data_IF_943317497967
#
_entry.id   IF_943317497967
#
_cell.length_a   1.000
_cell.length_b   1.000
_cell.length_c   1.000
_cell.angle_alpha   90.00
_cell.angle_beta   90.00
_cell.angle_gamma   90.00
#
_symmetry.space_group_name_H-M   'P 1'
#
loop_
_entity.id
_entity.type
_entity.pdbx_description
1 polymer ?
#
# COMPACT_ATOMS: atom_id res chain seq x y z
N UNK A 1 13.73 15.14 6.61
CA UNK A 1 12.77 14.94 6.36
C UNK A 1 11.72 13.63 7.12
N UNK A 2 10.65 13.74 7.39
CA UNK A 2 9.84 12.79 8.36
C UNK A 2 10.14 10.78 8.10
N UNK A 3 10.00 10.63 9.32
CA UNK A 3 10.34 9.19 9.39
C UNK A 3 9.04 8.27 8.66
N UNK A 4 9.00 7.08 7.39
CA UNK A 4 7.73 6.50 7.32
C UNK A 4 7.31 5.46 8.37
N UNK A 5 5.66 5.29 8.65
CA UNK A 5 5.29 4.48 9.79
C UNK A 5 4.08 3.86 8.79
N UNK A 6 4.09 3.09 8.63
CA UNK A 6 3.03 1.90 8.07
C UNK A 6 1.67 1.76 8.94
N UNK A 7 0.32 2.59 8.19
CA UNK A 7 -0.60 2.43 8.58
C UNK A 7 -1.08 1.51 9.94
N UNK A 8 -0.61 0.39 9.75
CA UNK A 8 -0.52 -0.69 10.69
C UNK A 8 0.69 -0.90 11.76
N UNK A 9 1.71 -0.35 11.61
CA UNK A 9 2.69 -0.37 12.72
C UNK A 9 2.50 0.56 13.70
N UNK A 10 2.57 -0.50 15.13
CA UNK A 10 2.26 -0.23 16.11
C UNK A 10 3.73 0.51 17.07
N UNK A 11 3.67 1.85 17.38
CA UNK A 11 4.79 2.29 18.15
C UNK A 11 3.80 2.78 19.60
N UNK A 12 4.96 2.58 20.65
CA UNK A 12 4.17 3.18 21.92
C UNK A 12 4.93 2.95 22.75
N UNK A 13 4.73 4.34 23.63
CA UNK A 13 5.86 4.84 25.01
C UNK A 13 7.01 5.75 24.81
N UNK A 14 7.91 5.64 24.92
CA UNK A 14 9.54 6.59 24.58
C UNK A 14 9.92 6.39 23.93
N UNK A 15 9.44 6.47 22.50
CA UNK A 15 9.89 6.11 21.27
C UNK A 15 10.67 7.02 20.96
N UNK A 16 12.28 7.47 19.88
CA UNK A 16 12.51 8.37 19.51
C UNK A 16 13.10 7.88 18.29
N UNK A 17 12.70 8.27 16.54
CA UNK A 17 12.79 7.65 15.15
C UNK A 17 13.35 8.90 14.86
N UNK A 18 14.56 8.52 13.95
CA UNK A 18 15.41 9.58 13.17
C UNK A 18 14.89 9.56 11.64
N UNK A 19 15.33 10.63 11.11
CA UNK A 19 14.66 10.88 10.21
C UNK A 19 15.23 10.11 8.97
N UNK A 20 14.20 9.72 7.78
CA UNK A 20 14.51 8.72 7.13
C UNK A 20 14.41 7.66 7.49
N UNK A 21 14.19 6.99 8.35
CA UNK A 21 13.82 5.85 9.41
C UNK A 21 12.24 5.29 8.81
N UNK A 22 12.26 4.17 8.33
CA UNK A 22 10.84 3.12 7.77
C UNK A 22 11.04 2.03 9.31
N UNK A 23 9.61 2.31 9.23
CA UNK A 23 8.27 1.27 10.14
C UNK A 23 7.40 0.78 9.22
N UNK A 24 7.73 -0.61 9.11
CA UNK A 24 6.78 -1.36 8.21
C UNK A 24 5.70 -1.96 8.56
N UNK A 25 5.15 -2.40 7.80
CA UNK A 25 3.47 -3.19 7.89
C UNK A 25 3.92 -4.30 9.48
N UNK A 26 2.51 -4.33 10.27
CA UNK A 26 2.74 -5.08 11.55
C UNK A 26 3.84 -5.00 12.70
N UNK A 27 4.78 -3.68 12.20
CA UNK A 27 5.85 -4.30 13.00
C UNK A 27 5.57 -3.32 14.59
N UNK A 28 5.95 -3.81 15.54
CA UNK A 28 5.55 -3.48 16.93
C UNK A 28 6.82 -2.90 17.67
N UNK A 29 6.49 -1.61 18.22
CA UNK A 29 7.45 -0.35 18.94
C UNK A 29 7.27 -0.87 20.25
N UNK A 30 7.68 -0.86 21.46
CA UNK A 30 6.83 -0.69 22.59
C UNK A 30 7.95 -0.75 23.59
N UNK A 31 7.66 0.84 24.00
CA UNK A 31 8.63 1.36 24.83
C UNK A 31 8.07 1.72 26.34
N UNK A 32 7.34 1.01 26.74
CA UNK A 32 6.29 0.98 27.80
C UNK A 32 7.43 1.00 29.43
N UNK A 33 8.34 0.40 29.97
CA UNK A 33 8.99 0.53 30.85
C UNK A 33 10.73 0.92 30.76
N UNK A 34 11.11 1.26 29.23
CA UNK A 34 12.48 2.33 29.06
C UNK A 34 12.37 2.72 28.12
N UNK A 35 13.47 3.47 27.34
CA UNK A 35 13.74 4.56 26.20
C UNK A 35 13.92 3.04 25.14
N UNK A 36 13.44 3.21 23.62
CA UNK A 36 13.76 3.11 22.08
C UNK A 36 14.29 3.89 21.60
N UNK A 37 15.39 3.76 21.18
CA UNK A 37 16.07 4.97 20.03
C UNK A 37 16.52 4.12 19.11
N UNK A 38 15.82 5.00 17.83
CA UNK A 38 16.02 4.43 16.28
C UNK A 38 16.83 5.45 15.49
N UNK A 39 18.00 5.55 14.97
CA UNK A 39 18.78 5.98 14.17
C UNK A 39 18.20 6.14 12.88
N UNK A 40 18.75 7.56 12.06
CA UNK A 40 18.10 8.03 10.89
C UNK A 40 18.49 6.60 10.23
N UNK A 41 17.58 6.33 8.91
CA UNK A 41 17.74 5.83 7.48
C UNK A 41 17.92 4.27 8.05
N UNK A 42 17.24 4.13 9.12
CA UNK A 42 17.21 2.63 9.84
C UNK A 42 16.06 1.91 9.70
N UNK A 43 15.50 0.70 9.09
CA UNK A 43 14.33 0.08 8.77
C UNK A 43 13.64 -0.87 9.43
N UNK A 44 12.52 -1.27 10.31
CA UNK A 44 12.04 -2.16 11.16
C UNK A 44 11.31 -2.82 10.02
N UNK A 45 11.72 -3.69 9.33
CA UNK A 45 10.39 -5.01 9.01
C UNK A 45 9.42 -5.33 9.30
N UNK A 46 8.62 -5.86 7.87
CA UNK A 46 7.07 -6.48 8.43
C UNK A 46 7.27 -7.38 9.39
N UNK A 47 6.47 -7.12 10.76
CA UNK A 47 6.16 -7.90 11.52
C UNK A 47 8.23 -8.18 12.90
N UNK A 48 8.40 -7.63 12.74
CA UNK A 48 9.22 -7.20 13.79
C UNK A 48 8.89 -6.31 15.43
N UNK A 49 9.22 -7.23 15.97
CA UNK A 49 9.24 -6.52 17.80
C UNK A 49 10.41 -5.75 17.76
N UNK A 50 10.16 -5.12 18.53
CA UNK A 50 11.13 -3.83 19.62
C UNK A 50 10.73 -3.81 20.32
N UNK A 51 11.13 -4.26 22.11
CA UNK A 51 10.58 -4.25 23.25
C UNK A 51 11.68 -4.15 24.61
N UNK A 52 11.26 -3.46 25.50
CA UNK A 52 12.26 -2.84 26.41
C UNK A 52 12.46 -3.21 27.40
N UNK A 53 13.12 -3.73 28.72
CA UNK A 53 12.44 -3.88 29.96
C UNK A 53 13.22 -2.87 30.88
N UNK A 54 12.92 -2.81 32.00
CA UNK A 54 13.35 -1.62 33.49
C UNK A 54 14.73 -1.55 33.22
N UNK A 55 15.35 -1.25 32.97
CA UNK A 55 17.16 -1.46 33.11
C UNK A 55 17.77 -1.64 31.87
N UNK A 56 17.17 -1.78 30.91
CA UNK A 56 17.09 -3.14 29.62
C UNK A 56 16.36 -1.76 28.33
N UNK A 57 16.71 -0.53 27.96
CA UNK A 57 16.77 0.50 27.06
C UNK A 57 17.10 -0.77 25.28
N UNK A 58 16.28 -0.18 24.18
CA UNK A 58 16.97 -0.53 23.19
C UNK A 58 17.50 0.49 22.24
N UNK A 59 18.62 0.67 21.97
CA UNK A 59 19.96 1.40 21.44
C UNK A 59 19.98 1.40 19.66
N UNK A 60 19.45 1.55 19.00
CA UNK A 60 19.82 1.56 17.34
C UNK A 60 20.34 2.34 16.47
N UNK A 61 21.20 2.03 16.16
CA UNK A 61 22.07 2.87 15.06
C UNK A 61 21.76 3.41 13.78
N UNK A 62 22.41 4.01 13.15
CA UNK A 62 21.88 4.49 11.72
C UNK A 62 22.32 3.52 10.39
N UNK A 63 21.11 3.59 9.91
CA UNK A 63 21.27 2.63 8.45
C UNK A 63 21.07 1.55 8.89
N UNK A 64 20.89 0.68 9.90
CA UNK A 64 20.59 -0.46 10.36
C UNK A 64 19.60 -1.29 9.74
N UNK A 65 19.48 -2.41 9.31
CA UNK A 65 17.92 -3.13 8.62
C UNK A 65 18.14 -4.21 9.81
N UNK A 66 16.59 -4.04 10.57
CA UNK A 66 15.81 -5.17 11.06
C UNK A 66 14.98 -5.86 10.36
N UNK A 67 15.39 -7.17 10.31
CA UNK A 67 14.34 -8.19 9.47
C UNK A 67 13.28 -8.50 9.79
N UNK A 68 12.31 -9.09 8.85
CA UNK A 68 11.09 -9.59 8.56
C UNK A 68 11.21 -10.43 10.34
N UNK A 69 9.89 -10.30 10.95
CA UNK A 69 9.95 -10.58 12.32
C UNK A 69 10.92 -10.79 13.15
N UNK A 70 11.70 -10.14 13.20
CA UNK A 70 13.01 -10.24 14.17
C UNK A 70 12.56 -9.57 15.32
N UNK A 71 12.90 -10.13 16.54
CA UNK A 71 12.71 -9.75 17.55
C UNK A 71 14.31 -9.07 18.16
N UNK A 72 13.77 -7.77 18.94
CA UNK A 72 14.64 -6.45 19.32
C UNK A 72 14.93 -6.28 20.51
N UNK A 73 14.72 -6.87 21.68
CA UNK A 73 14.71 -6.93 23.35
C UNK A 73 15.95 -6.46 23.90
N UNK A 74 15.32 -5.05 24.37
CA UNK A 74 16.56 -4.36 25.60
C UNK A 74 17.89 -4.66 24.90
N UNK A 75 18.53 -4.35 23.94
CA UNK A 75 20.25 -4.10 23.63
C UNK A 75 20.59 -2.88 22.57
N UNK A 76 21.73 -3.08 22.24
CA UNK A 76 22.22 -1.74 21.63
C UNK A 76 23.05 -2.71 20.08
N UNK A 77 22.30 -1.85 19.39
CA UNK A 77 22.93 -2.54 17.61
C UNK A 77 23.80 -1.23 17.28
N UNK A 78 24.57 -1.67 16.70
CA UNK A 78 25.37 -0.58 15.85
C UNK A 78 25.21 -0.25 14.63
N UNK A 79 25.73 1.02 14.10
CA UNK A 79 25.11 1.35 12.39
C UNK A 79 25.99 0.52 11.69
N UNK A 80 24.95 0.32 10.40
CA UNK A 80 25.19 -0.12 9.47
C UNK A 80 25.49 -1.80 9.05
N UNK A 81 24.38 -2.23 10.52
CA UNK A 81 24.20 -3.65 10.80
C UNK A 81 22.83 -4.25 10.59
N UNK A 82 23.33 -5.30 9.64
CA UNK A 82 21.85 -6.15 9.40
C UNK A 82 21.44 -7.33 10.54
N UNK A 83 20.25 -7.05 11.09
CA UNK A 83 19.39 -8.35 11.67
C UNK A 83 18.59 -9.20 10.57
N UNK A 84 19.07 -10.24 10.33
CA UNK A 84 18.22 -11.44 9.98
C UNK A 84 17.07 -11.52 10.44
N UNK A 85 16.15 -11.89 9.01
CA UNK A 85 14.68 -12.30 9.65
C UNK A 85 14.59 -13.30 10.52
N UNK A 86 13.97 -13.03 11.74
CA UNK A 86 13.27 -13.99 12.89
C UNK A 86 14.60 -14.37 13.20
N UNK A 87 15.74 -13.40 13.53
CA UNK A 87 16.32 -13.39 14.42
C UNK A 87 15.96 -12.80 16.02
N UNK A 88 16.56 -13.39 16.89
CA UNK A 88 16.06 -13.15 18.51
C UNK A 88 17.78 -12.15 19.08
N UNK A 89 17.21 -11.28 19.54
CA UNK A 89 17.95 -10.48 20.71
C UNK A 89 17.74 -9.89 21.82
N UNK A 90 18.33 -10.79 22.77
CA UNK A 90 18.09 -10.72 24.57
C UNK A 90 18.61 -9.54 24.88
N UNK A 91 17.84 -9.12 26.61
CA UNK A 91 18.71 -8.04 27.27
C UNK A 91 19.90 -7.96 27.56
N UNK A 92 20.25 -6.46 27.25
CA UNK A 92 21.86 -6.37 27.43
C UNK A 92 22.55 -7.14 26.36
N UNK A 93 22.30 -7.42 25.45
CA UNK A 93 23.09 -7.92 23.99
C UNK A 93 23.43 -6.31 23.35
N UNK A 94 25.19 -6.61 23.32
CA UNK A 94 25.71 -5.36 22.58
C UNK A 94 26.47 -5.90 21.32
N UNK A 95 25.25 -5.31 19.77
CA UNK A 95 26.09 -5.60 18.35
C UNK A 95 27.28 -4.16 17.84
N UNK A 96 28.06 -4.67 17.07
CA UNK A 96 28.73 -3.87 16.65
C UNK A 96 28.40 -3.00 15.77
N UNK A 97 29.03 -2.42 15.25
CA UNK A 97 28.69 -1.53 13.38
C UNK A 97 29.28 -2.56 12.93
N UNK A 98 28.68 -2.55 11.20
CA UNK A 98 29.14 -3.28 10.28
C UNK A 98 28.89 -4.47 10.39
N UNK A 99 28.09 -4.84 11.31
CA UNK A 99 27.54 -6.47 11.51
C UNK A 99 26.73 -7.20 10.73
N UNK A 100 26.19 -8.47 10.58
CA UNK A 100 25.13 -9.54 9.70
C UNK A 100 25.02 -10.14 11.25
N UNK A 101 23.78 -10.24 11.28
CA UNK A 101 23.55 -11.45 12.03
C UNK A 101 22.28 -12.35 11.79
N UNK A 102 22.64 -14.06 11.51
CA UNK A 102 22.25 -14.53 10.49
C UNK A 102 20.66 -14.64 10.86
N UNK A 103 20.02 -15.05 9.66
CA UNK A 103 18.27 -15.54 9.76
C UNK A 103 18.31 -16.24 11.00
N UNK A 104 17.52 -16.39 12.04
CA UNK A 104 16.93 -17.25 12.78
C UNK A 104 17.97 -17.13 14.25
N UNK A 105 19.15 -16.31 14.01
CA UNK A 105 20.32 -16.21 15.16
C UNK A 105 19.50 -16.06 16.60
N UNK A 106 19.71 -16.39 16.91
CA UNK A 106 19.54 -16.46 18.81
C UNK A 106 20.68 -15.40 19.34
N UNK A 107 20.92 -14.29 19.70
CA UNK A 107 21.66 -13.58 20.22
C UNK A 107 21.71 -13.74 21.74
N UNK A 108 22.04 -14.42 22.65
CA UNK A 108 22.29 -14.96 24.22
C UNK A 108 22.57 -12.98 24.87
N UNK A 109 21.34 -13.56 26.45
CA UNK A 109 21.60 -11.80 27.13
C UNK A 109 23.00 -11.98 27.14
N UNK A 110 23.20 -10.76 27.54
CA UNK A 110 24.72 -9.55 27.38
C UNK A 110 25.97 -10.32 25.89
N UNK A 111 25.47 -10.73 25.94
CA UNK A 111 26.74 -11.33 24.33
C UNK A 111 27.07 -10.09 23.84
N UNK A 112 28.41 -10.26 23.38
CA UNK A 112 28.65 -9.23 22.93
C UNK A 112 29.52 -10.06 21.32
N UNK A 113 28.88 -8.88 20.31
CA UNK A 113 29.73 -9.22 19.09
C UNK A 113 30.25 -7.79 18.27
N UNK A 114 31.17 -8.14 18.18
CA UNK A 114 32.29 -7.03 17.67
C UNK A 114 32.32 -6.32 16.64
N UNK A 115 32.58 -5.31 15.99
CA UNK A 115 32.22 -4.93 14.80
C UNK A 115 32.57 -5.47 13.62
N UNK A 116 32.08 -5.42 12.55
CA UNK A 116 32.33 -6.08 11.28
C UNK A 116 32.40 -7.18 11.25
N UNK A 117 31.54 -8.39 12.07
CA UNK A 117 31.56 -9.67 12.44
C UNK A 117 30.12 -10.60 11.71
N UNK A 118 30.08 -11.30 11.18
CA UNK A 118 29.35 -12.45 10.56
C UNK A 118 28.81 -13.52 11.87
N UNK A 119 27.59 -13.33 12.58
CA UNK A 119 27.38 -14.08 13.78
C UNK A 119 25.95 -15.02 13.31
N UNK A 120 25.90 -16.18 13.35
CA UNK A 120 24.43 -17.09 13.01
C UNK A 120 24.89 -18.01 13.79
N UNK A 121 23.98 -18.31 14.39
CA UNK A 121 23.28 -20.18 14.99
C UNK A 121 21.66 -20.04 16.19
N UNK A 122 21.63 -21.09 16.54
CA UNK A 122 21.24 -21.35 18.00
C UNK A 122 21.57 -22.08 19.33
N UNK A 123 22.35 -21.68 19.61
CA UNK A 123 22.87 -20.12 20.54
C UNK A 123 23.66 -19.80 19.36
N UNK A 124 23.74 -18.13 19.10
CA UNK A 124 24.70 -17.14 18.05
C UNK A 124 26.17 -17.83 18.28
N UNK A 125 27.02 -17.96 16.97
CA UNK A 125 28.19 -17.87 17.26
C UNK A 125 28.87 -16.94 16.02
N UNK A 126 29.93 -16.30 16.93
CA UNK A 126 31.17 -15.18 15.95
C UNK A 126 31.62 -16.19 14.35
N UNK A 127 31.53 -15.81 13.15
CA UNK A 127 31.56 -16.89 12.33
C UNK A 127 33.06 -16.40 11.75
N UNK A 128 33.28 -15.47 11.40
CA UNK A 128 34.08 -14.81 11.36
C UNK A 128 34.11 -13.38 10.86
N UNK A 129 35.40 -12.52 10.64
CA UNK A 129 34.99 -10.69 9.59
C UNK A 129 34.02 -10.80 8.70
N UNK A 130 33.14 -9.60 8.48
CA UNK A 130 33.24 -9.17 7.00
C UNK A 130 33.89 -8.78 6.19
N UNK A 131 33.77 -8.97 4.61
CA UNK A 131 34.04 -8.76 3.69
C UNK A 131 33.58 -7.12 3.78
N UNK A 132 34.94 -6.23 2.83
CA UNK A 132 34.20 -4.94 2.65
C UNK A 132 32.77 -4.85 1.38
N UNK A 133 33.04 -5.74 0.87
CA UNK A 133 31.15 -5.59 -0.20
C UNK A 133 30.35 -6.25 0.84
N UNK A 134 30.48 -7.04 1.97
CA UNK A 134 29.13 -7.41 2.48
C UNK A 134 28.80 -6.67 3.41
N UNK A 135 30.33 -5.38 4.23
CA UNK A 135 29.45 -4.07 4.56
C UNK A 135 29.01 -3.21 3.97
N UNK A 136 29.02 -2.85 2.63
CA UNK A 136 28.58 -2.23 1.25
C UNK A 136 27.15 -2.71 0.87
N UNK A 137 26.82 -3.80 0.72
CA UNK A 137 25.70 -4.81 0.82
C UNK A 137 24.84 -4.09 2.10
N UNK A 138 25.22 -4.65 3.47
CA UNK A 138 24.27 -3.36 4.54
C UNK A 138 23.62 -2.12 3.73
N UNK A 139 24.84 -1.43 3.36
CA UNK A 139 24.63 -0.12 3.90
C UNK A 139 23.10 0.19 2.06
N UNK A 140 24.02 -0.13 0.99
CA UNK A 140 22.87 -0.88 -0.22
C UNK A 140 21.67 -1.47 0.43
N UNK A 141 21.43 -1.97 1.32
CA UNK A 141 20.01 -2.63 1.20
C UNK A 141 19.79 -1.76 2.62
N UNK A 142 20.32 -0.93 3.41
CA UNK A 142 19.16 0.03 4.07
C UNK A 142 18.66 1.49 2.91
N UNK A 143 19.39 1.56 2.24
CA UNK A 143 19.42 2.90 1.11
C UNK A 143 17.87 2.19 0.30
N UNK A 144 18.30 0.77 -0.21
CA UNK A 144 16.61 0.61 -1.14
C UNK A 144 15.40 0.96 -0.37
N UNK A 145 15.48 0.58 1.31
CA UNK A 145 13.96 0.85 2.43
C UNK A 145 14.14 2.61 2.32
N UNK A 146 15.24 3.03 2.47
CA UNK A 146 14.99 4.74 2.20
C UNK A 146 14.10 4.82 1.12
N UNK A 147 14.86 4.46 0.10
CA UNK A 147 13.59 4.72 -1.45
C UNK A 147 12.26 4.24 -1.32
N UNK A 148 12.47 2.76 -0.71
CA UNK A 148 10.89 2.27 -0.92
C UNK A 148 9.69 3.33 0.17
N UNK A 149 10.28 3.61 1.29
CA UNK A 149 9.46 4.62 2.61
C UNK A 149 9.38 6.06 1.83
N UNK A 150 10.24 6.36 1.08
CA UNK A 150 10.02 7.96 0.48
C UNK A 150 9.41 7.91 -0.51
N UNK A 151 9.03 6.59 -1.51
CA UNK A 151 7.80 6.49 -2.38
C UNK A 151 6.31 6.33 -1.67
N UNK A 152 6.69 5.70 -0.55
CA UNK A 152 5.07 5.45 0.04
C UNK A 152 4.94 6.79 0.95
N UNK A 153 5.61 7.73 1.44
CA UNK A 153 4.85 9.15 1.93
C UNK A 153 4.56 10.04 1.07
N UNK A 154 5.30 10.10 -0.60
CA UNK A 154 4.91 10.49 -1.59
C UNK A 154 3.47 10.21 -1.75
N UNK A 155 2.78 8.77 -1.87
CA UNK A 155 1.85 8.74 -1.91
C UNK A 155 0.69 8.59 -1.41
N UNK A 156 1.56 8.94 0.09
CA UNK A 156 0.65 9.21 1.60
C UNK A 156 0.06 10.74 1.23
N UNK A 157 1.01 11.59 0.75
CA UNK A 157 0.88 12.84 0.75
C UNK A 157 0.52 13.49 -0.03
N UNK A 158 -1.14 13.58 -0.14
CA UNK A 158 -3.09 13.72 0.13
C UNK A 158 -3.45 12.54 -0.15
N UNK A 159 -5.03 13.34 0.12
CA UNK A 159 -6.14 12.16 -0.06
C UNK A 159 -6.03 11.67 -1.16
N UNK A 160 -6.29 10.67 -1.44
CA UNK A 160 -6.52 9.71 -2.78
C UNK A 160 -7.64 10.38 -3.69
N UNK A 161 -6.81 10.44 -4.48
CA UNK A 161 -7.91 11.11 -5.79
C UNK A 161 -9.47 10.16 -5.91
N UNK A 162 -10.05 10.79 -5.84
CA UNK A 162 -11.76 10.06 -6.58
C UNK A 162 -11.93 10.06 -7.84
N UNK A 163 -12.34 8.95 -8.32
CA UNK A 163 -12.62 9.10 -9.67
C UNK A 163 -13.95 7.99 -9.17
N UNK A 164 -15.37 8.41 -10.47
CA UNK A 164 -16.47 7.44 -10.51
C UNK A 164 -16.45 6.54 -11.97
N UNK A 165 -16.55 5.50 -11.91
CA UNK A 165 -17.34 4.92 -13.37
C UNK A 165 -18.31 4.25 -12.99
N UNK A 166 -19.52 4.59 -13.70
CA UNK A 166 -20.93 4.42 -14.04
C UNK A 166 -21.00 3.47 -14.66
N UNK A 167 -21.62 2.07 -14.21
CA UNK A 167 -22.10 1.12 -15.56
C UNK A 167 -23.92 1.45 -15.45
N UNK A 168 -24.44 1.91 -16.28
CA UNK A 168 -25.96 1.64 -16.87
C UNK A 168 -26.84 0.96 -17.56
N UNK A 169 -27.29 0.38 -16.90
CA UNK A 169 -28.00 -0.72 -17.99
C UNK A 169 -28.85 -0.09 -18.41
N UNK A 170 -29.87 -0.61 -19.86
CA UNK A 170 -31.02 0.01 -20.40
C UNK A 170 -32.26 -0.49 -19.89
N UNK A 171 -33.50 -0.08 -19.88
CA UNK A 171 -34.77 -0.32 -19.28
C UNK A 171 -35.13 -1.79 -19.37
N UNK A 172 -34.77 -2.48 -20.35
CA UNK A 172 -34.60 -4.02 -20.55
C UNK A 172 -33.09 -5.17 -19.55
N UNK A 173 -32.70 -4.09 -19.26
CA UNK A 173 -31.39 -5.04 -18.56
C UNK A 173 -30.94 -5.46 -19.36
N UNK A 174 -30.29 -5.75 -21.16
CA UNK A 174 -30.23 -6.37 -21.98
C UNK A 174 -29.06 -5.75 -22.34
N UNK A 175 -28.68 -4.80 -22.19
CA UNK A 175 -27.18 -3.75 -22.50
C UNK A 175 -26.99 -3.06 -21.53
N UNK A 176 -25.64 -2.76 -21.93
CA UNK A 176 -24.47 -1.66 -21.17
C UNK A 176 -24.35 -0.53 -21.58
N UNK A 177 -24.44 0.75 -21.51
CA UNK A 177 -23.99 1.77 -21.95
C UNK A 177 -22.18 1.69 -21.63
N UNK A 178 -21.73 2.08 -22.62
CA UNK A 178 -20.15 1.86 -22.84
C UNK A 178 -19.79 3.63 -23.81
N UNK A 179 -18.59 3.95 -23.13
CA UNK A 179 -18.03 5.35 -24.16
C UNK A 179 -16.54 3.98 -24.78
N UNK A 180 -16.27 5.03 -26.03
CA UNK A 180 -15.30 4.67 -26.92
C UNK A 180 -14.32 5.65 -26.61
N UNK A 181 -12.93 5.80 -26.07
CA UNK A 181 -11.98 6.77 -25.83
C UNK A 181 -11.83 6.94 -26.95
N UNK A 182 -11.43 8.74 -27.00
CA UNK A 182 -10.75 9.09 -28.30
C UNK A 182 -9.12 9.75 -27.74
N UNK A 183 -8.93 9.68 -26.33
CA UNK A 183 -7.88 10.10 -26.02
C UNK A 183 -6.98 9.03 -25.08
N UNK A 184 -5.62 9.14 -24.83
CA UNK A 184 -4.88 8.38 -24.11
C UNK A 184 -5.50 8.62 -22.37
N UNK A 185 -5.69 8.01 -21.45
CA UNK A 185 -5.08 6.33 -22.01
C UNK A 185 -6.68 5.67 -22.42
N UNK A 186 -6.21 4.40 -22.95
CA UNK A 186 -6.59 3.61 -23.76
C UNK A 186 -7.49 4.11 -24.99
N UNK A 187 -7.02 5.13 -25.65
CA UNK A 187 -7.80 5.39 -26.92
C UNK A 187 -8.16 3.92 -27.46
N UNK A 188 -9.43 4.36 -28.24
CA UNK A 188 -9.94 3.29 -29.23
C UNK A 188 -10.48 2.21 -28.47
N UNK A 189 -10.37 2.09 -27.08
CA UNK A 189 -10.99 0.85 -26.15
C UNK A 189 -12.11 1.16 -25.65
N UNK A 190 -13.08 0.35 -25.26
CA UNK A 190 -14.42 0.59 -24.75
C UNK A 190 -14.23 0.82 -22.83
N UNK A 191 -14.63 1.81 -22.43
CA UNK A 191 -14.71 2.03 -21.15
C UNK A 191 -15.67 2.21 -20.39
N UNK A 192 -16.54 1.95 -19.22
CA UNK A 192 -17.47 2.65 -18.78
C UNK A 192 -17.23 4.65 -18.93
N UNK A 193 -18.76 5.20 -18.48
CA UNK A 193 -18.74 6.56 -18.30
C UNK A 193 -18.16 6.97 -17.00
N UNK A 194 -17.75 8.34 -16.92
CA UNK A 194 -17.68 8.58 -15.48
C UNK A 194 -15.98 9.41 -15.20
N UNK A 195 -16.02 9.88 -14.28
CA UNK A 195 -14.60 11.08 -14.20
C UNK A 195 -14.13 10.87 -12.84
N UNK A 196 -13.60 12.89 -12.73
CA UNK A 196 -13.13 13.13 -11.21
C UNK A 196 -14.03 13.48 -10.64
N UNK A 197 -13.97 13.17 -8.99
CA UNK A 197 -14.75 13.62 -7.69
C UNK A 197 -13.81 14.58 -7.59
N UNK A 198 -14.52 16.05 -7.65
CA UNK A 198 -14.05 17.22 -7.52
C UNK A 198 -13.75 17.00 -5.92
N UNK A 199 -12.83 18.10 -5.48
CA UNK A 199 -12.36 18.34 -3.93
C UNK A 199 -13.70 18.51 -3.12
N UNK A 200 -14.01 18.07 -2.59
CA UNK A 200 -15.29 18.42 -1.63
C UNK A 200 -16.80 18.48 -2.47
N UNK A 201 -16.75 18.13 -3.71
CA UNK A 201 -17.98 16.90 -3.92
C UNK A 201 -18.71 15.76 -3.31
N UNK A 202 -19.80 15.36 -3.35
CA UNK A 202 -19.72 13.79 -3.14
C UNK A 202 -19.71 13.23 -3.83
N UNK A 203 -19.59 12.17 -3.67
CA UNK A 203 -19.28 11.12 -5.06
C UNK A 203 -20.57 11.06 -5.77
N UNK A 204 -21.40 10.50 -4.83
CA UNK A 204 -22.65 10.16 -5.73
C UNK A 204 -23.18 11.32 -6.93
N UNK A 205 -22.90 12.83 -6.03
CA UNK A 205 -23.37 14.17 -6.95
C UNK A 205 -22.56 13.96 -7.81
N UNK A 206 -20.90 14.01 -8.12
CA UNK A 206 -19.98 13.56 -9.00
C UNK A 206 -20.83 12.58 -9.90
N UNK A 207 -21.12 11.27 -9.34
CA UNK A 207 -21.46 10.76 -10.42
C UNK A 207 -22.87 10.81 -11.12
N UNK A 208 -23.29 11.51 -10.73
CA UNK A 208 -25.04 12.23 -11.47
C UNK A 208 -24.55 13.48 -12.49
N UNK A 209 -23.49 14.47 -12.07
CA UNK A 209 -23.04 15.37 -12.76
C UNK A 209 -21.83 14.53 -14.19
N UNK A 210 -21.10 13.56 -13.61
CA UNK A 210 -20.41 13.12 -14.92
C UNK A 210 -21.04 12.46 -15.78
N UNK A 211 -22.32 12.12 -15.54
CA UNK A 211 -23.05 11.12 -16.03
C UNK A 211 -24.47 11.97 -17.36
N UNK A 212 -24.36 12.93 -16.77
CA UNK A 212 -25.34 13.68 -17.70
C UNK A 212 -24.42 14.72 -18.25
N UNK A 213 -22.89 14.95 -18.19
CA UNK A 213 -22.23 16.03 -18.92
C UNK A 213 -21.78 14.95 -20.24
N UNK A 214 -21.68 13.50 -20.02
CA UNK A 214 -20.99 12.67 -20.68
C UNK A 214 -21.92 11.84 -21.41
N UNK A 215 -23.22 11.71 -21.35
CA UNK A 215 -24.39 11.20 -22.21
C UNK A 215 -25.84 12.08 -22.08
N UNK A 216 -26.29 12.99 -21.37
CA UNK A 216 -27.42 13.86 -21.33
C UNK A 216 -28.12 12.97 -20.24
N UNK A 217 -27.71 11.78 -19.60
CA UNK A 217 -28.69 10.77 -19.15
C UNK A 217 -28.37 11.49 -17.46
N UNK A 218 -30.01 12.12 -16.65
CA UNK A 218 -30.33 12.67 -15.52
C UNK A 218 -30.61 11.98 -14.36
N UNK A 219 -30.81 12.40 -13.57
CA UNK A 219 -31.70 12.05 -11.95
C UNK A 219 -32.80 11.59 -12.43
N UNK A 220 -33.23 12.12 -13.28
CA UNK A 220 -34.81 12.02 -13.68
C UNK A 220 -34.95 10.22 -14.21
N UNK A 221 -34.28 9.74 -15.06
CA UNK A 221 -33.79 9.02 -16.05
C UNK A 221 -33.78 7.74 -14.99
N UNK A 222 -32.41 7.74 -14.31
CA UNK A 222 -32.20 6.70 -13.37
C UNK A 222 -31.70 6.91 -12.26
N UNK A 223 -31.92 6.04 -11.61
CA UNK A 223 -31.47 5.85 -9.70
C UNK A 223 -30.18 5.04 -9.67
N UNK A 224 -29.03 5.49 -9.07
CA UNK A 224 -27.95 5.65 -9.47
C UNK A 224 -27.31 4.70 -7.67
N UNK A 225 -26.90 3.62 -7.82
CA UNK A 225 -26.47 3.30 -6.36
C UNK A 225 -24.82 3.02 -6.48
N UNK A 226 -23.99 2.88 -5.22
CA UNK A 226 -22.78 2.59 -5.07
C UNK A 226 -22.88 1.23 -4.97
N UNK A 227 -21.62 0.41 -6.22
CA UNK A 227 -21.53 -1.14 -6.07
C UNK A 227 -20.44 -1.50 -5.19
N UNK A 228 -19.62 -0.68 -5.16
CA UNK A 228 -18.38 -1.07 -4.46
C UNK A 228 -16.99 -0.02 -5.28
N UNK A 229 -16.08 -0.03 -4.24
CA UNK A 229 -15.06 0.38 -4.24
C UNK A 229 -13.90 -0.12 -4.86
N UNK A 230 -12.87 0.21 -5.69
CA UNK A 230 -11.33 -0.43 -5.87
C UNK A 230 -10.48 0.75 -5.47
N UNK A 231 -9.26 0.86 -4.56
CA UNK A 231 -8.46 1.34 -4.10
C UNK A 231 -7.22 1.04 -5.42
N UNK A 232 -6.63 1.88 -5.52
CA UNK A 232 -5.34 1.84 -6.21
C UNK A 232 -4.53 1.99 -5.53
N UNK A 233 -3.39 1.37 -4.75
CA UNK A 233 -2.81 1.97 -3.86
C UNK A 233 -1.35 2.88 -4.50
N UNK A 234 -0.97 2.12 -5.73
CA UNK A 234 0.40 2.64 -5.59
C UNK A 234 0.31 4.16 -6.63
N UNK A 235 -0.85 4.11 -7.13
CA UNK A 235 -1.55 5.12 -7.82
C UNK A 235 -2.51 6.47 -7.07
N UNK A 236 -2.04 5.76 -5.93
CA UNK A 236 -2.67 6.73 -4.95
C UNK A 236 -4.00 6.90 -5.30
N UNK A 237 -5.15 6.36 -5.71
CA UNK A 237 -6.62 6.84 -6.23
C UNK A 237 -7.74 5.88 -5.74
N UNK A 238 -8.58 6.29 -5.28
CA UNK A 238 -10.26 5.05 -5.39
C UNK A 238 -10.88 5.59 -6.57
N UNK A 239 -11.57 4.04 -7.25
CA UNK A 239 -12.45 4.05 -7.82
C UNK A 239 -13.79 3.67 -7.49
N UNK A 240 -14.66 4.68 -7.46
CA UNK A 240 -16.31 4.76 -7.34
C UNK A 240 -17.23 3.81 -8.02
N UNK A 241 -17.41 2.78 -8.15
CA UNK A 241 -18.40 2.21 -9.11
C UNK A 241 -19.89 2.24 -8.47
N UNK A 242 -20.71 2.68 -9.38
CA UNK A 242 -21.85 2.91 -9.47
C UNK A 242 -22.94 2.00 -10.15
N UNK A 243 -23.87 2.01 -9.79
CA UNK A 243 -24.90 1.24 -11.15
C UNK A 243 -26.23 1.56 -11.29
N UNK A 244 -26.66 1.88 -12.23
CA UNK A 244 -27.94 2.36 -12.41
C UNK A 244 -29.01 1.57 -13.68
N UNK A 245 -30.38 1.27 -13.76
CA UNK A 245 -31.08 1.06 -14.63
C UNK A 245 -31.83 2.00 -15.39
N UNK A 246 -32.03 2.52 -16.57
CA UNK A 246 -32.99 3.75 -17.12
C UNK A 246 -34.05 3.21 -16.90
N UNK A 247 -35.36 4.54 -16.12
CA UNK A 247 -36.41 4.20 -16.26
C UNK A 247 -36.96 4.18 -17.51
N UNK A 248 -36.83 4.66 -18.53
CA UNK A 248 -37.29 4.99 -19.65
C UNK A 248 -36.54 5.03 -21.08
N UNK A 249 -36.46 5.30 -21.89
CA UNK A 249 -35.41 5.37 -23.21
C UNK A 249 -34.95 7.14 -23.19
N UNK A 250 -34.01 6.84 -23.26
CA UNK A 250 -33.13 8.50 -23.21
C UNK A 250 -32.11 8.40 -24.77
N UNK A 251 -32.57 9.53 -25.24
CA UNK A 251 -31.68 9.95 -26.25
C UNK A 251 -30.22 10.15 -26.10
N UNK A 252 -29.27 9.45 -26.33
CA UNK A 252 -27.77 10.18 -25.51
C UNK A 252 -27.07 11.48 -26.31
N UNK A 253 -26.57 12.30 -25.64
CA UNK A 253 -25.75 12.91 -26.24
C UNK A 253 -24.24 12.81 -25.57
N UNK A 254 -23.67 12.93 -26.77
CA UNK A 254 -22.31 12.50 -26.61
C UNK A 254 -21.37 13.68 -26.81
N UNK A 255 -20.44 13.96 -25.53
CA UNK A 255 -19.66 14.71 -25.39
C UNK A 255 -18.48 14.80 -26.17
N UNK A 256 -17.73 13.93 -25.81
CA UNK A 256 -16.47 13.41 -26.48
C UNK A 256 -16.78 12.41 -26.88
N UNK A 257 -16.51 11.63 -26.28
CA UNK A 257 -16.38 10.06 -26.45
C UNK A 257 -17.65 9.54 -27.16
N UNK A 258 -17.53 8.88 -28.77
CA UNK A 258 -18.79 7.85 -28.82
C UNK A 258 -19.58 6.71 -28.10
N UNK A 259 -20.64 7.24 -28.04
CA UNK A 259 -21.63 6.30 -27.02
C UNK A 259 -22.12 4.68 -27.21
N UNK A 260 -21.77 4.04 -27.08
CA UNK A 260 -22.46 2.77 -27.42
C UNK A 260 -22.75 1.54 -26.24
N UNK A 261 -24.15 0.53 -27.03
CA UNK A 261 -24.53 -0.07 -26.19
C UNK A 261 -24.39 -1.41 -26.62
N UNK A 262 -23.95 -2.22 -25.77
CA UNK A 262 -22.87 -3.36 -25.59
C UNK A 262 -24.10 -4.54 -25.02
N UNK A 263 -24.08 -5.67 -25.59
CA UNK A 263 -24.93 -7.15 -24.98
C UNK A 263 -24.24 -7.27 -23.95
N UNK A 264 -24.89 -7.99 -22.66
CA UNK A 264 -24.31 -8.60 -22.03
C UNK A 264 -23.64 -9.82 -21.99
N UNK A 265 -23.70 -10.53 -23.13
CA UNK A 265 -23.09 -11.97 -23.93
C UNK A 265 -21.76 -11.59 -23.95
N UNK A 266 -21.06 -10.16 -24.32
CA UNK A 266 -19.27 -9.95 -25.02
C UNK A 266 -18.82 -10.22 -23.66
N UNK A 267 -17.33 -10.81 -24.81
CA UNK A 267 -16.44 -10.95 -24.35
C UNK A 267 -15.91 -9.63 -23.15
N UNK A 268 -16.07 -9.61 -21.97
CA UNK A 268 -15.60 -8.15 -21.01
C UNK A 268 -14.14 -8.10 -20.89
N UNK A 269 -13.53 -9.23 -20.59
CA UNK A 269 -11.99 -9.71 -20.27
C UNK A 269 -11.33 -9.92 -21.65
N UNK A 270 -11.82 -9.45 -22.93
CA UNK A 270 -10.50 -9.56 -23.86
C UNK A 270 -10.23 -7.40 -24.09
N UNK A 271 -8.91 -7.89 -23.41
CA UNK A 271 -8.10 -6.51 -22.92
C UNK A 271 -8.05 -5.60 -24.42
N UNK A 272 -8.34 -6.40 -25.88
CA UNK A 272 -8.06 -5.89 -26.81
C UNK A 272 -9.11 -5.08 -27.43
N UNK A 273 -10.22 -5.04 -26.52
CA UNK A 273 -11.31 -4.25 -26.77
C UNK A 273 -11.30 -3.06 -25.64
N UNK A 274 -11.29 -3.91 -24.64
CA UNK A 274 -12.05 -2.82 -23.19
C UNK A 274 -10.63 -3.01 -22.48
N UNK A 275 -11.04 -1.29 -21.74
CA UNK A 275 -10.25 -0.82 -21.12
C UNK A 275 -9.55 -1.46 -19.85
N UNK A 276 -8.91 -0.71 -18.80
CA UNK A 276 -8.34 -1.22 -17.12
C UNK A 276 -7.98 -2.85 -17.25
N UNK A 277 -7.54 -3.59 -17.55
CA UNK A 277 -6.58 -4.91 -17.81
C UNK A 277 -7.48 -5.49 -17.14
N UNK A 278 -9.27 -6.12 -17.80
CA UNK A 278 -9.93 -6.98 -17.05
C UNK A 278 -10.68 -6.59 -15.88
N UNK A 279 -10.75 -5.31 -15.48
CA UNK A 279 -11.52 -4.69 -14.06
C UNK A 279 -13.22 -4.90 -14.95
N UNK A 280 -12.72 -4.70 -16.28
CA UNK A 280 -14.17 -4.40 -16.56
C UNK A 280 -14.88 -5.23 -16.34
N UNK A 281 -14.36 -6.06 -16.81
CA UNK A 281 -15.27 -7.75 -16.60
C UNK A 281 -15.57 -8.27 -15.45
N UNK A 282 -14.72 -7.62 -14.51
CA UNK A 282 -14.99 -8.51 -12.81
C UNK A 282 -16.68 -7.08 -12.31
N UNK A 283 -16.28 -6.04 -12.87
CA UNK A 283 -16.99 -5.07 -12.52
C UNK A 283 -18.17 -5.21 -12.96
N UNK A 284 -18.39 -5.70 -14.18
CA UNK A 284 -19.42 -6.67 -14.85
C UNK A 284 -20.55 -7.35 -14.24
N UNK A 285 -19.66 -8.83 -13.99
CA UNK A 285 -19.94 -9.92 -13.26
C UNK A 285 -20.74 -9.36 -11.96
N UNK A 286 -20.03 -8.53 -11.18
CA UNK A 286 -20.47 -7.81 -9.79
C UNK A 286 -21.94 -6.87 -10.00
N UNK A 287 -22.05 -6.34 -11.60
CA UNK A 287 -23.06 -5.74 -11.41
C UNK A 287 -24.48 -6.46 -12.04
N UNK A 288 -23.91 -7.34 -12.77
CA UNK A 288 -25.25 -8.23 -12.96
C UNK A 288 -25.81 -9.05 -11.92
N UNK A 289 -24.35 -9.52 -10.70
CA UNK A 289 -25.61 -10.04 -9.62
C UNK A 289 -26.09 -8.99 -8.54
N UNK A 290 -25.94 -7.70 -9.26
CA UNK A 290 -26.81 -7.18 -8.03
C UNK A 290 -27.83 -6.87 -8.46
N UNK A 291 -29.18 -6.87 -7.04
CA UNK A 291 -30.37 -6.73 -7.34
C UNK A 291 -30.86 -5.41 -7.16
N UNK A 292 -31.38 -4.77 -8.01
CA UNK A 292 -31.35 -3.07 -8.23
C UNK A 292 -33.18 -3.40 -7.42
N UNK A 293 -33.64 -4.42 -7.57
CA UNK A 293 -35.39 -4.31 -6.23
C UNK A 293 -35.17 -4.66 -5.38
N UNK A 294 -34.50 -3.98 -4.27
CA UNK A 294 -34.45 -4.23 -2.64
C UNK A 294 -34.22 -2.92 -2.40
N UNK A 295 -35.18 -1.82 -2.05
CA UNK A 295 -35.59 -1.27 -1.32
C UNK A 295 -36.62 -0.07 -1.51
#
# INVERSE_FOLDING_TARGET
>A
MSCYLAENATVKGTVSIGENAGIWYHATIRADSDLVSIGKETNVQDGAVIHVTKGYPVTIGEGVTIGHGAIVHGCTVGDNTLIGMGAIILNGARIGKNCIIGVGALITQNMKIPDGCLAFGNPAKIQRSLTKEEIDGNRANAGRYVEAARKQLMASEGSPRHYNCIVVFDRERDRLLFCKRKKEPYQGLYNFVGGKVEPGEDGTDAAYRELFEETGIGRSNILLHRLMDLTYYEQNFVLEIYIGRLHEKVELVEEVNQLVWLEQTEDFADTARFAGEKNIAHIVNMALKYSMEKK
#
